data_IF_633854874935
#
_entry.id   IF_633854874935
#
_cell.length_a   1.000
_cell.length_b   1.000
_cell.length_c   1.000
_cell.angle_alpha   90.00
_cell.angle_beta   90.00
_cell.angle_gamma   90.00
#
_symmetry.space_group_name_H-M   'P 1'
#
loop_
_entity.id
_entity.type
_entity.pdbx_description
1 polymer ?
#
# COMPACT_ATOMS: atom_id res chain seq x y z
N UNK A 1 5.00 -5.38 23.30
CA UNK A 1 4.33 -6.54 21.99
C UNK A 1 4.79 -7.72 21.27
N UNK A 2 4.67 -8.60 20.73
CA UNK A 2 5.52 -9.30 19.85
C UNK A 2 5.40 -8.48 18.67
N UNK A 3 6.30 -8.66 17.71
CA UNK A 3 6.43 -7.91 16.69
C UNK A 3 5.43 -8.63 15.75
N UNK A 4 5.39 -10.42 15.51
CA UNK A 4 4.68 -11.00 14.82
C UNK A 4 2.97 -10.53 15.28
N UNK A 5 2.74 -10.41 16.65
CA UNK A 5 1.54 -10.04 16.83
C UNK A 5 0.74 -8.53 16.53
N UNK A 6 1.71 -7.78 16.45
CA UNK A 6 1.36 -7.04 16.20
C UNK A 6 1.84 -6.62 14.48
N UNK A 7 2.50 -7.83 13.27
CA UNK A 7 2.26 -7.29 11.91
C UNK A 7 0.34 -8.00 12.02
N UNK A 8 0.48 -9.56 12.81
CA UNK A 8 -1.11 -10.12 12.89
C UNK A 8 -2.03 -9.06 12.86
N UNK A 9 -2.09 -8.11 13.92
CA UNK A 9 -2.97 -6.81 13.94
C UNK A 9 -2.74 -5.79 12.92
N UNK A 10 -1.84 -5.75 12.53
CA UNK A 10 -1.56 -4.77 11.11
C UNK A 10 -2.88 -4.79 9.88
N UNK A 11 -1.76 -6.16 9.46
CA UNK A 11 -2.81 -7.22 8.42
C UNK A 11 -3.99 -7.27 8.51
N UNK A 12 -4.92 -7.39 9.61
CA UNK A 12 -6.14 -7.35 9.88
C UNK A 12 -7.29 -6.12 9.89
N UNK A 13 -6.49 -4.76 10.36
CA UNK A 13 -6.63 -3.32 10.53
C UNK A 13 -6.63 -3.24 8.61
N UNK A 14 -5.13 -3.65 8.03
CA UNK A 14 -5.26 -3.31 6.60
C UNK A 14 -6.23 -3.77 5.77
N UNK A 15 -6.36 -5.27 5.59
CA UNK A 15 -7.82 -5.54 4.68
C UNK A 15 -8.74 -5.49 5.16
N UNK A 16 -9.39 -4.83 6.68
CA UNK A 16 -10.53 -4.23 6.90
C UNK A 16 -10.64 -2.63 6.18
N UNK A 17 -9.92 -1.96 6.07
CA UNK A 17 -9.83 -0.71 5.43
C UNK A 17 -9.82 -0.90 3.84
N UNK A 18 -9.26 -2.24 3.14
CA UNK A 18 -9.34 -2.26 2.14
C UNK A 18 -10.40 -2.94 1.39
N UNK A 19 -11.18 -3.55 2.34
CA UNK A 19 -12.95 -4.09 2.05
C UNK A 19 -13.71 -3.12 1.96
N UNK A 20 -13.13 -1.36 1.94
CA UNK A 20 -14.11 -0.31 2.45
C UNK A 20 -13.59 0.69 1.23
N UNK A 21 -13.05 0.56 0.37
CA UNK A 21 -12.44 1.96 -0.64
C UNK A 21 -13.51 2.39 -0.93
N UNK A 22 -12.95 3.99 -0.86
CA UNK A 22 -13.75 4.62 -1.80
C UNK A 22 -14.00 4.80 -3.17
N UNK A 23 -15.18 3.95 -3.81
CA UNK A 23 -15.37 3.44 -4.85
C UNK A 23 -15.41 4.76 -5.73
N UNK A 24 -16.01 5.38 -5.01
CA UNK A 24 -16.52 7.06 -6.33
C UNK A 24 -14.91 7.56 -6.60
N UNK A 25 -14.21 7.65 -5.78
CA UNK A 25 -12.83 7.80 -6.12
C UNK A 25 -12.39 7.11 -6.84
N UNK A 26 -12.02 6.04 -6.61
CA UNK A 26 -11.01 5.10 -7.75
C UNK A 26 -11.34 5.24 -9.14
N UNK A 27 -13.25 5.26 -9.11
CA UNK A 27 -14.01 4.58 -10.48
C UNK A 27 -13.69 6.30 -11.04
N UNK A 28 -13.37 7.53 -10.82
CA UNK A 28 -13.87 8.29 -11.54
C UNK A 28 -12.46 8.61 -11.72
N UNK A 29 -11.21 8.25 -11.21
CA UNK A 29 -10.20 8.36 -11.67
C UNK A 29 -9.29 7.07 -12.66
N UNK A 30 -10.33 6.21 -12.63
CA UNK A 30 -9.66 5.47 -13.78
C UNK A 30 -9.90 5.66 -15.16
N UNK A 31 -8.55 5.81 -15.45
CA UNK A 31 -7.60 6.73 -16.53
C UNK A 31 -8.03 5.49 -17.75
N UNK A 32 -7.59 4.34 -17.60
CA UNK A 32 -8.36 3.09 -18.67
C UNK A 32 -9.87 2.73 -18.71
N UNK A 33 -10.61 3.33 -17.48
CA UNK A 33 -11.66 2.80 -17.15
C UNK A 33 -12.68 3.61 -17.94
N UNK A 34 -12.23 4.11 -19.17
CA UNK A 34 -12.71 4.48 -20.12
C UNK A 34 -12.79 3.93 -21.44
N UNK A 35 -11.49 3.61 -21.55
CA UNK A 35 -11.52 2.39 -22.74
C UNK A 35 -12.17 1.30 -23.24
N UNK A 36 -12.78 1.62 -24.82
CA UNK A 36 -13.54 0.65 -24.38
C UNK A 36 -13.23 -0.81 -24.73
N UNK A 37 -13.63 -1.94 -24.33
CA UNK A 37 -13.11 -3.22 -24.86
C UNK A 37 -12.80 -3.48 -26.22
N UNK A 38 -11.83 -4.16 -26.97
CA UNK A 38 -12.32 -4.52 -28.67
C UNK A 38 -13.14 -5.77 -28.59
N UNK A 39 -13.92 -6.30 -27.60
CA UNK A 39 -14.56 -7.46 -28.12
C UNK A 39 -16.29 -6.65 -27.98
N UNK A 40 -16.94 -7.52 -28.22
CA UNK A 40 -18.58 -7.21 -28.23
C UNK A 40 -19.05 -8.04 -27.05
N UNK A 41 -18.82 -9.34 -26.38
CA UNK A 41 -19.33 -9.92 -25.26
C UNK A 41 -18.64 -9.01 -24.47
N UNK A 42 -17.47 -8.55 -24.37
CA UNK A 42 -16.42 -7.87 -22.82
C UNK A 42 -17.68 -6.09 -22.83
N UNK A 43 -18.17 -5.35 -24.05
CA UNK A 43 -18.55 -4.48 -23.83
C UNK A 43 -20.17 -4.31 -23.21
N UNK A 44 -20.67 -5.92 -23.82
CA UNK A 44 -22.23 -5.92 -23.12
C UNK A 44 -22.12 -6.53 -21.49
N UNK A 45 -21.09 -7.30 -20.89
CA UNK A 45 -20.61 -7.54 -20.00
C UNK A 45 -20.36 -6.11 -19.26
N UNK A 46 -19.56 -5.46 -19.63
CA UNK A 46 -19.29 -3.87 -19.33
C UNK A 46 -20.10 -2.97 -19.11
N UNK A 47 -21.75 -3.16 -19.73
CA UNK A 47 -23.05 -2.45 -19.34
C UNK A 47 -23.49 -3.24 -18.47
N UNK A 48 -24.07 -4.51 -18.51
CA UNK A 48 -24.21 -4.89 -17.41
C UNK A 48 -23.54 -4.59 -15.76
N UNK A 49 -22.21 -5.28 -15.97
CA UNK A 49 -21.48 -4.42 -14.27
C UNK A 49 -22.20 -3.37 -14.19
N UNK A 50 -21.71 -2.25 -14.84
CA UNK A 50 -22.04 -0.90 -14.60
C UNK A 50 -23.88 -0.70 -13.68
N UNK A 51 -24.43 -1.50 -14.69
CA UNK A 51 -26.49 -1.04 -14.13
C UNK A 51 -25.89 -1.85 -13.08
N UNK A 52 -25.20 -3.46 -12.60
CA UNK A 52 -25.17 -3.97 -11.19
C UNK A 52 -24.72 -3.30 -10.25
N UNK A 53 -23.30 -2.23 -10.58
CA UNK A 53 -22.98 -1.15 -9.54
C UNK A 53 -23.56 -0.44 -9.01
N UNK A 54 -24.17 -0.08 -10.00
CA UNK A 54 -25.01 1.54 -10.07
C UNK A 54 -26.42 1.20 -8.58
N UNK A 55 -26.97 -0.45 -9.04
CA UNK A 55 -28.01 -0.11 -7.62
C UNK A 55 -26.90 -1.41 -6.37
N UNK A 56 -25.81 -1.18 -6.29
CA UNK A 56 -24.90 -1.99 -5.56
C UNK A 56 -25.20 -3.18 -5.09
N UNK A 57 -25.76 -4.03 -6.27
CA UNK A 57 -25.13 -5.54 -6.04
C UNK A 57 -23.70 -6.07 -6.17
N UNK A 58 -23.18 -5.27 -6.74
CA UNK A 58 -21.78 -5.92 -6.90
C UNK A 58 -20.73 -3.93 -7.31
N UNK A 59 -19.38 -4.41 -6.74
CA UNK A 59 -18.17 -3.36 -6.60
C UNK A 59 -18.07 -2.88 -7.77
N UNK A 60 -17.91 -1.66 -8.15
CA UNK A 60 -17.58 -0.83 -9.19
C UNK A 60 -16.43 -1.60 -10.10
N UNK A 61 -16.20 -1.36 -11.46
CA UNK A 61 -14.98 -2.36 -11.44
C UNK A 61 -14.01 -1.25 -11.68
N UNK A 62 -12.34 -1.70 -11.10
CA UNK A 62 -11.48 -0.51 -11.56
C UNK A 62 -10.74 -1.09 -12.24
N UNK A 63 -10.01 -0.58 -13.17
CA UNK A 63 -8.99 -1.41 -14.21
C UNK A 63 -7.67 -1.71 -13.23
N UNK A 64 -7.70 -3.02 -13.14
CA UNK A 64 -6.12 -3.41 -12.74
C UNK A 64 -4.45 -3.23 -13.33
N UNK A 65 -4.22 -2.12 -12.79
CA UNK A 65 -3.19 -1.77 -12.80
C UNK A 65 -1.65 -2.65 -12.16
N UNK A 66 -0.75 -3.20 -12.90
CA UNK A 66 0.60 -3.20 -12.06
C UNK A 66 1.23 -1.97 -12.04
N UNK A 67 1.10 -1.53 -10.56
CA UNK A 67 1.42 -0.48 -9.37
C UNK A 67 3.21 -1.39 -10.09
N UNK A 68 3.53 -0.83 -9.96
CA UNK A 68 5.31 -0.54 -9.65
C UNK A 68 5.70 0.21 -8.74
N UNK A 69 6.11 -0.29 -7.63
CA UNK A 69 6.47 0.22 -6.12
C UNK A 69 8.05 0.64 -6.58
N UNK A 70 8.47 0.78 -7.45
CA UNK A 70 10.10 0.90 -7.81
C UNK A 70 9.57 2.13 -7.89
N UNK A 71 11.06 2.89 -7.95
CA UNK A 71 11.39 4.09 -8.39
C UNK A 71 11.83 4.36 -9.52
N UNK A 72 11.76 5.30 -10.09
CA UNK A 72 12.04 5.11 -11.73
C UNK A 72 13.87 5.14 -12.15
N UNK A 73 14.40 5.47 -11.13
CA UNK A 73 15.74 5.47 -10.60
C UNK A 73 16.27 3.66 -10.44
N UNK A 74 15.46 3.23 -9.91
CA UNK A 74 15.98 1.74 -9.40
C UNK A 74 15.21 0.72 -9.87
N UNK A 75 16.00 0.10 -10.82
CA UNK A 75 15.64 -1.60 -11.95
C UNK A 75 15.54 -1.95 -11.36
N UNK A 76 14.08 -2.72 -11.30
CA UNK A 76 13.66 -4.08 -10.22
C UNK A 76 12.60 -5.14 -11.18
N UNK A 77 13.08 -6.28 -11.00
CA UNK A 77 12.22 -6.87 -11.49
C UNK A 77 10.54 -7.37 -11.74
N UNK A 78 10.36 -7.57 -13.09
CA UNK A 78 8.79 -7.21 -13.07
C UNK A 78 7.77 -8.03 -11.83
N UNK A 79 8.42 -9.20 -11.69
CA UNK A 79 7.97 -10.14 -10.40
C UNK A 79 8.01 -9.45 -8.94
N UNK A 80 8.78 -8.51 -8.50
CA UNK A 80 9.03 -7.99 -7.27
C UNK A 80 7.98 -7.72 -6.12
N UNK A 81 8.23 -8.69 -5.16
CA UNK A 81 7.04 -8.49 -4.09
C UNK A 81 6.83 -6.97 -3.76
N UNK A 82 6.11 -6.12 -3.08
CA UNK A 82 6.15 -5.34 -2.48
C UNK A 82 5.62 -5.35 -1.09
N UNK A 83 6.45 -5.06 -0.58
CA UNK A 83 7.15 -4.53 1.41
C UNK A 83 5.69 -3.75 1.34
N UNK A 84 4.84 -3.32 1.98
CA UNK A 84 4.30 -2.07 2.94
C UNK A 84 4.71 -2.25 4.50
N UNK A 85 5.93 -0.88 4.61
CA UNK A 85 6.17 -0.66 5.98
C UNK A 85 5.07 0.65 6.88
N UNK A 86 4.49 0.05 7.91
CA UNK A 86 3.52 0.73 7.81
C UNK A 86 4.09 1.58 9.62
N UNK A 87 3.93 3.25 9.20
CA UNK A 87 4.52 4.08 9.96
C UNK A 87 4.00 5.18 10.19
N UNK A 88 2.87 5.47 10.74
CA UNK A 88 1.87 6.38 10.94
C UNK A 88 1.50 6.42 12.39
N UNK A 89 2.02 7.67 12.62
CA UNK A 89 1.76 7.84 14.40
C UNK A 89 3.25 7.69 15.03
N UNK A 90 4.37 6.83 14.49
CA UNK A 90 5.27 7.20 14.82
C UNK A 90 6.32 8.01 15.35
N UNK A 91 7.19 8.24 16.07
CA UNK A 91 7.95 9.93 16.14
C UNK A 91 9.24 9.53 15.38
N UNK A 92 10.25 10.70 14.61
CA UNK A 92 10.76 10.47 14.02
C UNK A 92 12.51 10.39 13.98
N UNK A 93 12.75 10.01 15.51
CA UNK A 93 13.37 9.12 15.59
C UNK A 93 13.82 7.49 15.92
N UNK A 94 12.33 7.36 16.21
CA UNK A 94 11.97 5.67 15.99
C UNK A 94 11.93 5.40 14.69
N UNK A 95 11.27 6.15 14.04
CA UNK A 95 11.64 5.86 12.36
C UNK A 95 12.62 6.17 11.12
N UNK A 96 13.13 6.99 11.86
CA UNK A 96 14.51 7.32 11.33
C UNK A 96 15.35 5.81 11.54
N UNK A 97 15.45 5.24 13.02
CA UNK A 97 16.15 3.71 13.41
C UNK A 97 15.84 2.83 12.99
N UNK A 98 14.51 2.54 12.61
CA UNK A 98 13.41 1.53 12.23
C UNK A 98 13.97 1.44 10.43
N UNK A 99 13.64 2.43 9.99
CA UNK A 99 14.05 2.48 8.19
C UNK A 99 15.59 1.82 8.41
N UNK A 100 16.77 2.62 9.20
CA UNK A 100 18.21 1.99 9.22
C UNK A 100 18.12 0.17 9.29
N UNK A 101 17.48 0.21 10.29
CA UNK A 101 17.24 -1.61 10.55
C UNK A 101 16.59 -2.29 9.05
N UNK A 102 15.61 -1.50 8.35
CA UNK A 102 15.02 -2.34 7.42
C UNK A 102 15.72 -2.25 6.51
N UNK A 103 17.12 -1.17 5.92
CA UNK A 103 17.73 -0.89 4.91
C UNK A 103 18.63 -2.08 5.26
N UNK A 104 19.28 -2.49 6.30
CA UNK A 104 19.86 -3.68 6.17
C UNK A 104 19.27 -5.01 6.15
N UNK A 105 17.96 -5.32 6.06
CA UNK A 105 17.20 -6.55 6.10
C UNK A 105 16.67 -6.73 4.76
N UNK A 106 16.97 -5.65 3.81
CA UNK A 106 16.52 -5.43 2.94
C UNK A 106 17.69 -5.14 1.67
N UNK A 107 18.73 -5.22 2.06
CA UNK A 107 20.36 -5.17 0.96
C UNK A 107 20.61 -6.45 1.13
N UNK A 108 20.29 -6.62 -0.31
CA UNK A 108 20.29 -8.01 -0.83
C UNK A 108 19.27 -8.91 -1.59
N UNK A 109 18.62 -8.20 -1.20
CA UNK A 109 17.05 -8.86 -2.01
C UNK A 109 16.83 -8.35 -3.08
N UNK A 110 16.82 -8.12 -4.22
CA UNK A 110 16.22 -7.87 -5.41
C UNK A 110 14.65 -8.24 -5.80
N UNK A 111 14.00 -9.04 -4.70
CA UNK A 111 13.00 -9.89 -4.90
C UNK A 111 11.82 -8.83 -3.75
N UNK A 112 12.79 -7.64 -3.76
CA UNK A 112 11.24 -7.00 -2.33
C UNK A 112 11.58 -5.42 -2.60
N UNK A 113 10.20 -4.76 -2.78
CA UNK A 113 10.17 -3.55 -3.31
C UNK A 113 9.90 -2.60 -2.00
N UNK A 114 10.46 -2.30 -1.17
CA UNK A 114 10.06 -1.39 0.13
C UNK A 114 9.06 -0.20 -0.18
N UNK A 115 7.62 -0.08 0.15
CA UNK A 115 6.97 1.10 0.22
C UNK A 115 6.75 1.38 1.73
N UNK A 116 7.12 2.91 2.39
CA UNK A 116 6.87 3.52 3.37
C UNK A 116 5.52 4.39 3.54
N UNK A 117 4.72 4.12 4.34
CA UNK A 117 3.82 4.88 4.77
C UNK A 117 4.05 5.67 6.02
N UNK A 118 4.25 6.84 5.45
CA UNK A 118 4.41 7.46 7.09
C UNK A 118 3.46 9.38 6.81
N UNK A 119 3.13 9.39 8.42
CA UNK A 119 2.81 10.46 8.61
C UNK A 119 3.73 11.86 8.75
N UNK A 120 4.92 11.84 8.42
CA UNK A 120 6.44 12.45 9.15
C UNK A 120 6.89 13.36 7.43
N UNK A 121 6.78 14.64 7.52
CA UNK A 121 7.65 14.81 6.57
C UNK A 121 9.56 15.10 6.27
N UNK A 122 9.74 13.66 6.18
CA UNK A 122 11.19 13.81 6.22
C UNK A 122 11.89 13.37 5.33
N UNK A 123 11.15 14.26 3.93
CA UNK A 123 11.89 14.03 2.63
C UNK A 123 13.57 13.43 2.32
N UNK A 124 14.06 14.67 2.90
CA UNK A 124 15.55 14.48 2.68
C UNK A 124 16.41 13.38 3.66
N UNK A 125 15.91 12.77 4.22
CA UNK A 125 15.98 11.27 4.64
C UNK A 125 15.70 10.14 3.93
N UNK A 126 14.56 10.34 3.77
CA UNK A 126 13.72 9.06 2.61
C UNK A 126 14.55 9.26 1.12
N UNK A 127 14.77 10.38 0.60
CA UNK A 127 15.89 10.52 -0.49
C UNK A 127 16.60 9.38 -0.61
N UNK A 128 17.29 9.46 0.29
CA UNK A 128 18.39 8.13 0.49
C UNK A 128 18.27 6.67 0.66
N UNK A 129 17.07 6.65 0.76
CA UNK A 129 16.57 5.07 0.94
C UNK A 129 16.48 4.42 -0.45
N UNK A 130 16.18 5.24 -0.90
CA UNK A 130 15.51 4.76 -2.61
C UNK A 130 14.74 4.12 -2.39
N UNK A 131 13.40 4.44 -1.56
CA UNK A 131 12.19 3.43 -1.22
C UNK A 131 10.93 5.08 -2.08
N UNK A 132 9.63 3.86 -1.97
CA UNK A 132 8.78 4.59 -2.78
C UNK A 132 8.28 4.88 -1.38
N UNK A 133 7.62 6.26 -1.03
CA UNK A 133 7.13 7.01 0.41
C UNK A 133 5.71 7.26 0.19
N UNK A 134 5.29 6.92 0.33
CA UNK A 134 3.24 7.52 0.43
C UNK A 134 3.15 7.85 1.92
N UNK A 135 3.25 9.91 1.89
CA UNK A 135 2.86 10.55 2.66
C UNK A 135 1.51 10.77 2.99
N UNK A 136 1.03 10.32 4.57
CA UNK A 136 -0.48 10.35 4.55
C UNK A 136 -0.43 11.17 6.00
N UNK A 137 -0.18 12.76 5.58
CA UNK A 137 -0.40 13.83 6.21
C UNK A 137 -2.01 14.37 7.27
N UNK A 138 -2.00 14.43 8.37
CA UNK A 138 -2.97 14.53 9.53
C UNK A 138 -3.26 16.23 9.20
N UNK A 139 -4.68 16.37 8.22
CA UNK A 139 -5.16 17.65 7.94
C UNK A 139 -6.29 17.84 8.59
N UNK A 140 -6.40 18.73 10.03
CA UNK A 140 -7.60 18.57 10.36
C UNK A 140 -8.47 19.93 9.46
N UNK A 141 -9.25 19.56 9.17
CA UNK A 141 -10.35 20.06 8.00
C UNK A 141 -11.66 19.59 8.56
N UNK A 142 -12.75 20.32 8.29
CA UNK A 142 -13.97 20.25 8.04
C UNK A 142 -14.54 18.98 6.93
N UNK A 143 -14.45 17.70 7.48
CA UNK A 143 -15.19 16.95 6.84
C UNK A 143 -14.57 15.66 7.25
N UNK A 144 -14.85 14.11 6.63
CA UNK A 144 -13.88 12.89 6.65
C UNK A 144 -12.57 13.14 6.52
N UNK A 145 -11.47 12.54 7.38
CA UNK A 145 -10.14 13.48 7.58
C UNK A 145 -9.30 12.70 5.92
N UNK A 146 -8.70 13.88 5.50
CA UNK A 146 -7.95 13.57 4.33
C UNK A 146 -6.96 12.21 4.46
N UNK A 147 -6.40 12.51 5.56
CA UNK A 147 -5.71 11.00 6.41
C UNK A 147 -6.56 9.55 6.17
N UNK A 148 -7.91 9.61 6.70
CA UNK A 148 -8.40 7.97 6.50
C UNK A 148 -8.98 7.71 5.45
N UNK A 149 -9.29 8.89 4.17
CA UNK A 149 -9.49 8.56 2.83
C UNK A 149 -8.27 8.24 2.21
N UNK A 150 -7.41 8.77 2.61
CA UNK A 150 -5.73 8.37 2.00
C UNK A 150 -5.15 6.93 2.59
N UNK A 151 -5.77 6.49 4.36
CA UNK A 151 -5.18 5.44 4.29
C UNK A 151 -6.28 4.24 3.70
N UNK A 152 -7.20 4.18 3.96
CA UNK A 152 -8.11 3.62 2.75
C UNK A 152 -7.51 3.07 1.77
N UNK A 153 -7.31 4.22 0.63
CA UNK A 153 -7.05 4.14 -0.57
C UNK A 153 -5.36 3.69 -0.77
N UNK A 154 -4.64 3.56 0.04
CA UNK A 154 -3.20 2.84 0.13
C UNK A 154 -3.68 1.44 0.47
N UNK A 155 -4.28 1.10 1.91
CA UNK A 155 -4.95 0.05 1.98
C UNK A 155 -5.21 -0.99 0.71
N UNK A 156 -6.70 -0.40 -0.41
CA UNK A 156 -6.98 -1.05 -1.31
C UNK A 156 -5.87 -0.88 -2.47
N UNK A 157 -5.35 -0.43 -2.27
CA UNK A 157 -3.90 -0.03 -3.57
C UNK A 157 -2.37 -0.79 -3.75
N UNK A 158 -2.44 -1.21 -2.25
CA UNK A 158 -1.48 -2.57 -1.32
C UNK A 158 -2.27 -3.49 -1.03
N UNK A 159 -3.09 -3.78 -1.47
CA UNK A 159 -3.83 -4.85 -0.66
C UNK A 159 -3.68 -6.32 -0.87
N UNK A 160 -2.59 -6.29 -2.09
CA UNK A 160 -1.69 -7.78 -2.22
C UNK A 160 -0.07 -7.97 -1.57
N UNK A 161 0.54 -6.51 -1.15
CA UNK A 161 1.57 -6.32 -0.63
C UNK A 161 1.40 -7.52 0.80
N UNK A 162 2.93 -7.14 0.88
CA UNK A 162 3.51 -7.81 2.68
C UNK A 162 3.49 -6.57 3.00
N UNK A 163 2.19 -6.50 4.27
CA UNK A 163 2.04 -5.52 5.16
C UNK A 163 2.88 -5.71 6.29
N UNK A 164 3.99 -4.98 6.80
CA UNK A 164 4.66 -4.99 7.82
C UNK A 164 4.63 -3.91 8.87
N UNK A 165 4.64 -3.76 10.74
CA UNK A 165 4.72 -2.53 10.61
C UNK A 165 6.41 -2.12 11.11
N UNK A 166 6.50 -0.52 11.79
CA UNK A 166 7.30 -0.23 11.67
C UNK A 166 8.53 -1.10 12.42
N UNK A 167 8.39 -1.68 13.75
CA UNK A 167 8.63 -2.19 14.76
C UNK A 167 9.70 -3.20 14.13
N UNK A 168 9.05 -4.00 13.45
CA UNK A 168 10.04 -4.98 12.31
C UNK A 168 11.38 -4.68 11.99
N UNK A 169 11.61 -3.17 11.35
CA UNK A 169 12.86 -2.92 11.23
C UNK A 169 13.94 -3.12 11.93
N UNK A 170 13.44 -3.11 13.65
CA UNK A 170 14.13 -3.22 15.04
C UNK A 170 14.23 -4.97 15.11
N UNK A 171 13.05 -5.50 14.57
CA UNK A 171 13.56 -6.92 15.20
C UNK A 171 14.66 -7.72 14.72
N UNK A 172 14.53 -8.99 15.63
CA UNK A 172 15.79 -9.83 15.81
C UNK A 172 15.80 -10.56 14.30
N UNK A 173 16.73 -11.12 14.38
CA UNK A 173 16.27 -11.96 12.43
C UNK A 173 16.05 -13.22 12.87
N UNK A 174 15.88 -13.51 13.94
CA UNK A 174 15.11 -14.87 14.31
C UNK A 174 13.58 -14.56 14.14
N UNK A 175 13.11 -13.02 14.25
CA UNK A 175 11.63 -13.05 14.41
C UNK A 175 11.94 -12.38 12.54
N UNK A 176 12.53 -12.03 12.33
CA UNK A 176 12.88 -10.96 10.64
C UNK A 176 12.18 -12.48 9.92
N UNK A 177 12.97 -13.72 10.01
CA UNK A 177 12.73 -14.94 9.15
C UNK A 177 11.47 -15.48 9.23
N UNK A 178 11.07 -15.08 10.68
CA UNK A 178 9.58 -15.57 11.11
C UNK A 178 8.88 -14.51 10.35
N UNK A 179 8.44 -13.13 10.05
CA UNK A 179 7.93 -12.75 9.27
C UNK A 179 7.93 -12.67 7.98
N UNK A 180 9.00 -13.13 7.43
CA UNK A 180 9.22 -13.37 5.87
C UNK A 180 8.60 -14.82 5.36
N UNK A 181 8.18 -15.54 6.18
CA UNK A 181 7.70 -16.58 6.06
C UNK A 181 6.10 -16.61 6.10
N UNK A 182 5.87 -15.53 6.37
CA UNK A 182 4.30 -15.50 7.05
C UNK A 182 3.53 -14.19 5.78
N UNK A 183 4.63 -14.03 4.66
CA UNK A 183 4.44 -13.10 3.73
C UNK A 183 3.28 -13.68 2.75
#
# INVERSE_FOLDING_TARGET
>A
MSVIAETKALRRRIRALAAKPEWDVLVRYDLLGKKSPSTWHERVWRRIRHVLASVNLISPHVTPYPWLPTLKHRPVSADVKTVMIWALGAERRELRAACEGWSKKLQGGDDLAPVLVTDIADFAFYSRLGWLVEYVPSLSSTGPSLQQRKQAYLAWRYRNATVLPLSAGLASEAEWRALSKLS
#
